data_IF_120494890476
#
_entry.id   IF_120494890476
#
_cell.length_a   1.000
_cell.length_b   1.000
_cell.length_c   1.000
_cell.angle_alpha   90.00
_cell.angle_beta   90.00
_cell.angle_gamma   90.00
#
_symmetry.space_group_name_H-M   'P 1'
#
loop_
_entity.id
_entity.type
_entity.pdbx_description
1 polymer ?
#
# COMPACT_ATOMS: atom_id res chain seq x y z
N UNK A 1 -11.29 35.69 -3.07
CA UNK A 1 -11.46 34.64 -3.61
C UNK A 1 -11.88 34.46 -5.28
N UNK A 2 -10.53 34.44 -5.96
CA UNK A 2 -10.07 34.10 -7.28
C UNK A 2 -10.48 33.07 -7.76
N UNK A 3 -11.21 33.08 -8.26
CA UNK A 3 -11.94 31.48 -9.29
C UNK A 3 -10.25 30.58 -9.98
N UNK A 4 -9.53 31.43 -10.17
CA UNK A 4 -8.07 30.93 -10.86
C UNK A 4 -7.63 29.72 -10.20
N UNK A 5 -7.92 28.99 -9.46
CA UNK A 5 -7.67 27.34 -9.67
C UNK A 5 -8.61 25.97 -9.52
N UNK A 6 -9.89 26.55 -10.35
CA UNK A 6 -10.18 25.33 -11.05
C UNK A 6 -9.73 24.93 -12.11
N UNK A 7 -9.16 23.53 -11.96
CA UNK A 7 -8.66 23.11 -12.65
C UNK A 7 -9.59 21.75 -13.37
N UNK A 8 -10.44 21.78 -13.27
CA UNK A 8 -11.78 21.62 -13.79
C UNK A 8 -12.53 22.07 -14.73
N UNK A 9 -12.63 23.30 -14.61
CA UNK A 9 -12.75 24.78 -15.19
C UNK A 9 -12.84 24.22 -17.17
N UNK A 10 -11.23 24.08 -17.76
CA UNK A 10 -10.60 23.65 -19.31
C UNK A 10 -10.99 22.51 -19.55
N UNK A 11 -11.98 21.87 -18.67
CA UNK A 11 -11.77 20.28 -19.32
C UNK A 11 -14.04 20.41 -19.59
N UNK A 12 -14.59 21.73 -19.33
CA UNK A 12 -15.56 21.79 -19.43
C UNK A 12 -16.02 21.89 -21.18
N UNK A 13 -17.02 21.97 -21.58
CA UNK A 13 -16.94 22.49 -22.98
C UNK A 13 -18.18 23.65 -23.50
N UNK A 14 -18.47 23.68 -22.18
CA UNK A 14 -19.79 25.06 -21.77
C UNK A 14 -19.16 26.04 -20.83
N UNK A 15 -17.83 25.98 -20.35
CA UNK A 15 -17.62 26.69 -19.21
C UNK A 15 -18.62 27.67 -18.11
N UNK A 16 -19.78 26.87 -17.85
CA UNK A 16 -20.24 27.34 -16.66
C UNK A 16 -20.86 25.94 -15.87
N UNK A 17 -20.19 24.55 -15.41
CA UNK A 17 -20.48 23.98 -14.71
C UNK A 17 -19.00 23.17 -14.58
N UNK A 18 -18.94 23.61 -13.61
CA UNK A 18 -17.13 22.62 -13.07
C UNK A 18 -17.53 20.98 -12.57
N UNK A 19 -18.75 20.93 -12.69
CA UNK A 19 -19.20 19.15 -12.38
C UNK A 19 -19.00 18.82 -13.46
N UNK A 20 -18.97 19.34 -14.74
CA UNK A 20 -18.83 18.58 -16.05
C UNK A 20 -17.47 18.27 -15.68
N UNK A 21 -16.48 19.17 -16.02
CA UNK A 21 -14.84 19.57 -15.67
C UNK A 21 -14.50 18.18 -15.17
N UNK A 22 -14.98 17.95 -13.82
CA UNK A 22 -14.64 16.95 -12.46
C UNK A 22 -15.07 15.24 -13.26
N UNK A 23 -16.00 15.14 -14.41
CA UNK A 23 -16.07 13.95 -14.55
C UNK A 23 -15.59 13.77 -16.07
N UNK A 24 -14.86 14.83 -16.37
CA UNK A 24 -14.33 14.58 -18.00
C UNK A 24 -13.05 13.69 -17.67
N UNK A 25 -12.76 12.74 -18.79
CA UNK A 25 -11.98 11.57 -18.73
C UNK A 25 -10.67 12.05 -18.58
N UNK A 26 -10.41 13.19 -18.95
CA UNK A 26 -8.62 13.55 -18.55
C UNK A 26 -8.43 14.24 -17.15
N UNK A 27 -9.37 14.79 -16.60
CA UNK A 27 -9.25 14.74 -15.42
C UNK A 27 -9.05 13.61 -14.30
N UNK A 28 -9.95 12.79 -14.34
CA UNK A 28 -9.90 11.64 -13.95
C UNK A 28 -8.97 10.41 -14.06
N UNK A 29 -8.55 10.64 -15.38
CA UNK A 29 -7.64 9.95 -15.65
C UNK A 29 -5.65 10.21 -15.35
N UNK A 30 -6.15 11.76 -14.90
CA UNK A 30 -4.69 12.16 -14.15
C UNK A 30 -4.74 11.75 -12.75
N UNK A 31 -5.64 11.68 -12.16
CA UNK A 31 -6.37 11.17 -10.94
C UNK A 31 -5.55 9.99 -10.31
N UNK A 32 -6.33 8.65 -11.54
CA UNK A 32 -5.80 7.07 -11.72
C UNK A 32 -4.24 7.13 -11.47
N UNK A 33 -3.69 8.25 -12.52
CA UNK A 33 -2.25 7.74 -12.53
C UNK A 33 -1.41 8.63 -10.96
N UNK A 34 -1.99 9.49 -10.44
CA UNK A 34 -1.37 9.53 -9.01
C UNK A 34 -1.28 8.70 -7.92
N UNK A 35 -2.95 7.94 -8.09
CA UNK A 35 -2.72 6.66 -6.84
C UNK A 35 -1.70 5.68 -7.23
N UNK A 36 -1.94 5.14 -8.90
CA UNK A 36 -0.81 4.39 -9.39
C UNK A 36 0.83 5.05 -9.11
N UNK A 37 0.82 6.15 -8.92
CA UNK A 37 2.49 6.46 -8.43
C UNK A 37 2.86 6.25 -7.28
N UNK A 38 1.61 6.39 -6.14
CA UNK A 38 2.05 6.42 -4.57
C UNK A 38 1.54 5.23 -4.87
N UNK A 39 1.05 3.99 -4.82
CA UNK A 39 0.77 2.68 -5.10
C UNK A 39 2.25 1.78 -4.86
N UNK A 40 3.21 2.39 -6.57
CA UNK A 40 4.64 2.04 -6.66
C UNK A 40 5.56 2.32 -5.07
N UNK A 41 4.99 3.43 -4.96
CA UNK A 41 5.89 4.02 -3.78
C UNK A 41 5.43 3.47 -2.32
N UNK A 42 4.43 2.47 -1.94
CA UNK A 42 3.75 1.85 -1.05
C UNK A 42 4.23 0.32 -1.25
N UNK A 43 4.91 -0.02 -2.81
CA UNK A 43 5.59 -1.43 -3.15
C UNK A 43 6.54 -1.01 -2.41
N UNK A 44 7.81 0.01 -2.43
CA UNK A 44 9.17 0.16 -2.25
C UNK A 44 8.78 0.12 -0.16
N UNK A 45 7.54 0.83 -0.04
CA UNK A 45 7.80 0.96 1.54
C UNK A 45 7.56 -0.68 2.14
N UNK A 46 6.46 -1.10 1.70
CA UNK A 46 6.19 -3.17 1.51
C UNK A 46 8.09 -3.58 1.58
N UNK A 47 8.43 -3.65 0.77
CA UNK A 47 9.77 -4.09 0.63
C UNK A 47 10.50 -3.80 1.99
N UNK A 48 10.69 -2.45 2.60
CA UNK A 48 11.52 -1.94 3.49
C UNK A 48 10.86 -2.53 4.83
N UNK A 49 9.56 -2.90 4.74
CA UNK A 49 8.47 -2.81 6.17
C UNK A 49 8.90 -4.95 6.73
N UNK A 50 9.50 -5.45 5.67
CA UNK A 50 9.48 -6.99 5.65
C UNK A 50 10.56 -6.84 6.83
N UNK A 51 11.69 -5.96 7.09
CA UNK A 51 12.81 -5.98 7.95
C UNK A 51 12.05 -5.72 9.37
N UNK A 52 11.27 -5.72 9.43
CA UNK A 52 10.59 -4.68 10.65
C UNK A 52 9.47 -5.74 11.57
N UNK A 53 8.28 -5.97 10.95
CA UNK A 53 7.23 -6.57 11.95
C UNK A 53 6.55 -7.57 10.36
N UNK A 54 5.74 -8.65 10.81
CA UNK A 54 4.60 -9.43 10.00
C UNK A 54 3.50 -8.05 9.57
N UNK A 55 2.89 -7.75 11.05
CA UNK A 55 1.62 -6.84 11.34
C UNK A 55 2.21 -5.53 10.18
N UNK A 56 3.60 -4.67 10.36
CA UNK A 56 4.23 -3.79 9.44
C UNK A 56 3.68 -4.30 8.09
N UNK A 57 4.11 -5.10 7.32
CA UNK A 57 3.70 -5.60 6.06
C UNK A 57 2.42 -5.73 5.52
N UNK A 58 1.74 -6.69 6.74
CA UNK A 58 0.08 -6.38 5.96
C UNK A 58 -0.27 -5.14 6.22
N UNK A 59 -0.56 -4.18 7.22
CA UNK A 59 -0.74 -3.05 7.04
C UNK A 59 0.13 -2.17 5.13
N UNK A 60 0.81 -2.36 5.33
CA UNK A 60 1.58 -2.08 3.75
C UNK A 60 1.18 -2.68 2.68
N UNK A 61 0.75 -4.24 2.55
CA UNK A 61 0.06 -4.97 1.71
C UNK A 61 -1.27 -4.20 1.41
N UNK A 62 -2.09 -3.78 2.30
CA UNK A 62 -3.32 -3.12 2.58
C UNK A 62 -3.66 -2.54 1.63
N UNK A 63 -2.66 -1.76 2.02
CA UNK A 63 -2.09 0.12 1.83
C UNK A 63 -1.97 -0.15 0.04
N UNK A 64 -1.22 -0.86 -0.26
CA UNK A 64 -0.90 -1.28 -1.93
C UNK A 64 -2.00 -1.53 -2.26
N UNK A 65 -2.84 -2.60 -1.84
CA UNK A 65 -4.11 -3.09 -2.73
C UNK A 65 -4.93 -1.94 -3.13
N UNK A 66 -5.53 -0.93 -1.69
CA UNK A 66 -6.20 0.52 -1.67
C UNK A 66 -5.96 0.67 -2.46
N UNK A 67 -4.57 1.28 -2.92
CA UNK A 67 -4.11 2.19 -3.60
C UNK A 67 -4.25 1.63 -4.86
N UNK A 68 -3.89 0.26 -5.77
CA UNK A 68 -4.52 -0.28 -6.69
C UNK A 68 -5.89 -0.60 -6.79
N UNK A 69 -6.23 -0.93 -6.31
CA UNK A 69 -8.10 -0.54 -6.02
C UNK A 69 -8.75 0.80 -6.55
N UNK A 70 -7.62 1.79 -5.77
CA UNK A 70 -8.41 3.83 -6.04
C UNK A 70 -8.09 3.57 -7.20
N UNK A 71 -7.41 3.43 -8.13
CA UNK A 71 -6.49 3.69 -9.04
C UNK A 71 -7.24 3.09 -10.19
N UNK A 72 -7.74 2.05 -10.16
CA UNK A 72 -8.73 1.11 -10.89
C UNK A 72 -10.35 1.62 -10.76
N UNK A 73 -10.35 2.27 -9.92
CA UNK A 73 -12.17 3.02 -9.61
C UNK A 73 -11.90 4.12 -10.49
N UNK A 74 -10.91 5.18 -10.57
CA UNK A 74 -10.87 5.91 -11.38
C UNK A 74 -10.73 5.98 -13.07
N UNK A 75 -10.03 5.01 -13.35
CA UNK A 75 -10.29 4.62 -14.51
C UNK A 75 -11.36 4.02 -14.99
N UNK A 76 -12.36 2.94 -14.03
CA UNK A 76 -13.85 2.87 -15.00
C UNK A 76 -14.89 3.96 -14.61
N UNK A 77 -14.52 4.94 -14.22
CA UNK A 77 -15.70 6.42 -13.45
C UNK A 77 -14.70 6.98 -14.81
N UNK A 78 -13.49 6.72 -15.57
CA UNK A 78 -13.19 7.59 -16.72
C UNK A 78 -14.07 6.64 -17.68
N UNK A 79 -14.00 6.12 -17.88
CA UNK A 79 -14.73 5.02 -19.05
C UNK A 79 -16.54 4.98 -18.88
N UNK A 80 -16.54 5.55 -17.86
CA UNK A 80 -18.18 6.08 -17.62
C UNK A 80 -19.05 5.08 -17.19
N UNK A 81 -18.66 3.77 -16.34
CA UNK A 81 -18.97 2.97 -15.67
C UNK A 81 -18.56 2.75 -13.71
N UNK A 82 -19.78 4.05 -13.84
CA UNK A 82 -20.19 4.24 -12.74
C UNK A 82 -20.13 3.31 -11.63
N UNK A 83 -21.05 2.23 -11.53
CA UNK A 83 -21.40 1.09 -10.98
C UNK A 83 -20.26 0.35 -10.00
N UNK A 84 -18.90 0.00 -12.00
CA UNK A 84 -18.34 -1.00 -11.31
C UNK A 84 -16.99 0.14 -10.33
N UNK A 85 -17.10 1.44 -10.73
CA UNK A 85 -16.04 2.70 -10.09
C UNK A 85 -16.75 2.02 -8.46
N UNK A 86 -17.64 2.46 -8.25
CA UNK A 86 -18.63 2.72 -7.24
C UNK A 86 -18.17 1.80 -5.91
N UNK A 87 -18.51 0.26 -6.69
CA UNK A 87 -18.08 -0.96 -6.12
C UNK A 87 -16.24 -1.26 -5.39
N UNK A 88 -15.73 -0.90 -6.85
CA UNK A 88 -13.99 -0.76 -6.51
C UNK A 88 -13.83 0.30 -5.70
N UNK A 89 -14.72 1.07 -4.88
CA UNK A 89 -14.26 2.42 -4.12
C UNK A 89 -14.97 1.58 -2.39
N UNK A 90 -15.96 1.00 -2.42
CA UNK A 90 -16.24 0.59 -1.65
C UNK A 90 -15.17 -0.73 -0.94
N UNK A 91 -14.78 -1.66 -2.29
CA UNK A 91 -13.76 -2.68 -1.87
C UNK A 91 -12.43 -1.64 -1.89
N UNK A 92 -12.05 -0.52 -1.80
CA UNK A 92 -10.70 -0.01 -1.12
C UNK A 92 -11.14 0.49 -0.25
N UNK A 93 -12.40 1.23 0.15
CA UNK A 93 -12.49 1.55 1.54
C UNK A 93 -12.67 0.42 2.91
N UNK A 94 -13.31 -0.76 2.28
CA UNK A 94 -13.22 -1.71 3.12
C UNK A 94 -12.26 -2.56 3.65
N UNK A 95 -10.79 -2.46 2.52
CA UNK A 95 -9.20 -2.58 3.18
C UNK A 95 -8.78 -1.99 3.61
N UNK A 96 -8.90 -0.44 3.91
CA UNK A 96 -8.60 0.47 4.59
C UNK A 96 -9.17 0.32 6.24
N UNK A 97 -10.26 -0.09 6.32
CA UNK A 97 -10.59 -0.58 7.50
C UNK A 97 -10.20 -1.64 8.31
N UNK A 98 -8.99 -2.51 7.53
CA UNK A 98 -8.68 -3.84 7.67
C UNK A 98 -7.34 -3.29 8.25
N UNK A 99 -6.80 -2.32 7.33
CA UNK A 99 -6.05 -1.37 7.70
C UNK A 99 -5.80 -0.69 9.15
N UNK A 100 -7.12 0.33 9.20
CA UNK A 100 -7.27 1.10 10.58
C UNK A 100 -7.56 0.21 11.97
N UNK A 101 -7.60 -1.11 11.88
CA UNK A 101 -8.08 -2.40 12.78
C UNK A 101 -6.27 -2.59 13.28
N UNK A 102 -5.57 -2.92 12.17
CA UNK A 102 -3.91 -3.54 12.65
C UNK A 102 -3.39 -2.21 12.87
N UNK A 103 -3.88 -0.68 12.33
CA UNK A 103 -3.11 0.12 12.68
C UNK A 103 -3.46 0.41 14.67
N UNK A 104 -4.77 0.29 14.56
CA UNK A 104 -4.90 0.60 16.32
C UNK A 104 -4.06 -0.72 17.11
N UNK A 105 -3.78 -2.11 16.64
CA UNK A 105 -2.71 -3.10 17.12
C UNK A 105 -1.83 -2.46 17.46
N UNK A 106 -1.25 -1.92 16.14
CA UNK A 106 0.22 -1.83 16.27
C UNK A 106 1.05 -0.73 17.31
N UNK A 107 -0.24 0.79 17.44
CA UNK A 107 -0.16 1.81 18.28
C UNK A 107 -0.32 0.92 19.37
N UNK A 108 -1.37 0.32 19.77
CA UNK A 108 -1.44 -0.21 21.38
C UNK A 108 -0.16 -1.24 21.63
N UNK A 109 0.35 -2.17 21.33
CA UNK A 109 1.77 -2.22 20.80
C UNK A 109 2.90 -1.59 20.78
N UNK A 110 2.79 -0.54 20.60
CA UNK A 110 4.19 0.34 20.88
C UNK A 110 3.71 1.30 22.05
N UNK A 111 2.75 1.39 22.72
CA UNK A 111 2.78 2.35 23.74
C UNK A 111 2.84 1.64 24.82
N UNK A 112 2.42 0.08 24.44
CA UNK A 112 2.96 -0.34 25.99
C UNK A 112 4.51 -0.96 26.19
N UNK A 113 5.22 -0.76 24.83
CA UNK A 113 6.56 -1.41 24.79
C UNK A 113 7.16 0.07 25.38
N UNK A 114 6.58 1.19 25.22
CA UNK A 114 7.44 2.94 25.58
C UNK A 114 7.14 2.67 26.95
N UNK A 115 6.01 2.38 27.64
CA UNK A 115 5.94 1.83 28.98
C UNK A 115 6.84 1.38 30.00
N UNK A 116 6.94 0.45 29.14
CA UNK A 116 7.98 -0.66 29.68
C UNK A 116 7.45 -1.82 30.07
N UNK A 117 6.22 -2.20 30.02
CA UNK A 117 5.53 -2.94 30.25
C UNK A 117 6.20 -4.50 29.84
N UNK A 118 6.34 -5.73 30.79
CA UNK A 118 7.17 -6.94 30.97
C UNK A 118 6.03 -7.69 29.96
N UNK A 119 5.11 -7.40 29.15
CA UNK A 119 4.19 -8.56 28.65
C UNK A 119 4.64 -7.81 27.09
N UNK A 120 5.29 -8.66 26.17
CA UNK A 120 5.91 -8.01 24.89
C UNK A 120 4.83 -8.88 24.23
N UNK A 121 3.77 -8.15 23.96
CA UNK A 121 2.74 -8.37 22.79
C UNK A 121 3.39 -9.02 21.57
N UNK A 122 2.73 -10.07 21.02
CA UNK A 122 3.61 -10.76 19.97
C UNK A 122 3.43 -10.36 19.03
N UNK A 123 4.25 -9.21 18.17
CA UNK A 123 3.56 -8.46 17.07
C UNK A 123 4.32 -9.64 15.96
N UNK A 124 4.86 -10.10 15.95
CA UNK A 124 4.87 -11.28 14.91
C UNK A 124 6.04 -10.94 13.96
N UNK A 125 7.49 -11.53 14.64
CA UNK A 125 8.62 -11.29 14.11
C UNK A 125 8.97 -12.44 13.25
N UNK A 126 9.64 -11.93 12.43
CA UNK A 126 10.31 -12.26 11.02
C UNK A 126 11.78 -13.07 11.14
N UNK A 127 12.27 -12.58 12.17
CA UNK A 127 13.76 -12.94 12.16
C UNK A 127 13.86 -14.52 12.08
N UNK A 128 12.83 -15.23 12.06
CA UNK A 128 12.90 -16.75 12.50
C UNK A 128 12.82 -16.89 10.77
N UNK A 129 12.31 -15.93 9.47
CA UNK A 129 12.19 -16.23 8.03
C UNK A 129 14.10 -15.98 7.40
N UNK A 130 14.50 -14.54 8.31
CA UNK A 130 15.83 -14.31 8.04
C UNK A 130 16.69 -15.24 8.23
N UNK A 131 17.07 -15.68 9.23
CA UNK A 131 18.12 -16.71 10.35
C UNK A 131 18.32 -18.28 9.69
N UNK A 132 16.93 -18.37 8.83
CA UNK A 132 16.64 -20.01 7.96
C UNK A 132 17.14 -19.47 6.46
N UNK A 133 17.21 -18.24 6.29
CA UNK A 133 17.94 -17.84 5.00
C UNK A 133 19.19 -17.97 5.13
N UNK A 134 19.68 -17.31 6.58
CA UNK A 134 21.25 -17.37 6.86
C UNK A 134 21.68 -18.73 6.83
N UNK A 135 20.99 -19.44 7.46
CA UNK A 135 21.34 -20.92 7.57
C UNK A 135 21.74 -21.98 6.39
N UNK A 136 20.42 -21.49 5.40
CA UNK A 136 20.58 -22.05 4.52
C UNK A 136 22.14 -21.84 3.24
N UNK A 137 22.61 -20.61 3.22
CA UNK A 137 23.44 -20.24 2.92
C UNK A 137 24.66 -20.80 3.14
N UNK A 138 25.08 -20.24 4.79
CA UNK A 138 26.12 -21.50 5.61
C UNK A 138 26.09 -22.84 4.92
N UNK A 139 25.06 -23.60 5.10
CA UNK A 139 25.03 -24.74 4.80
C UNK A 139 25.53 -25.37 3.47
N UNK A 140 25.57 -24.18 2.28
CA UNK A 140 25.97 -24.31 0.96
C UNK A 140 27.37 -24.75 0.99
N UNK A 141 27.75 -23.73 1.87
CA UNK A 141 29.74 -22.71 1.92
C UNK A 141 30.04 -24.43 2.64
N UNK A 142 29.85 -25.24 3.80
CA UNK A 142 30.96 -26.17 4.30
C UNK A 142 30.30 -27.16 3.61
N UNK A 143 29.34 -27.36 2.32
CA UNK A 143 29.25 -28.06 1.50
C UNK A 143 30.62 -28.40 0.44
N UNK A 144 30.23 -26.95 -0.16
CA UNK A 144 31.68 -26.65 -1.08
C UNK A 144 32.95 -26.93 -0.38
N UNK A 145 33.28 -26.43 0.74
CA UNK A 145 34.28 -26.65 1.31
C UNK A 145 35.08 -27.76 2.08
N UNK A 146 34.09 -28.62 1.81
CA UNK A 146 34.45 -30.27 2.23
C UNK A 146 34.85 -30.71 0.81
N UNK A 147 33.79 -30.76 -0.24
CA UNK A 147 34.05 -31.56 -1.47
C UNK A 147 35.93 -30.65 -1.99
N UNK A 148 36.16 -29.49 -1.84
CA UNK A 148 37.18 -29.02 -2.10
C UNK A 148 38.65 -29.88 -1.25
N UNK A 149 38.19 -30.10 0.07
CA UNK A 149 39.41 -31.05 0.63
C UNK A 149 39.69 -32.47 0.88
N UNK A 150 38.70 -32.94 -0.41
CA UNK A 150 39.00 -34.54 -0.52
C UNK A 150 39.28 -34.42 -2.42
N UNK A 151 39.61 -34.03 -2.89
CA UNK A 151 40.32 -33.11 -4.43
C UNK A 151 41.39 -32.94 -3.81
#
# INVERSE_FOLDING_TARGET
>A
MTPAFNSAAPYSISGTSTLEGMHSAGFVNTYAFFFLSMAMLMLVYMICATRTNVVYVTIFFSLVVFFCLAAAAYWRMGVGDKITGERLVVGSGATLFVTSLCGWWVFTAQLLDSVGFPIALPIGDLSHLWDLQRNKGNFAQDVESSNVSDN
#
